data_IF_698338639534
#
_entry.id   IF_698338639534
#
_cell.length_a   1.000
_cell.length_b   1.000
_cell.length_c   1.000
_cell.angle_alpha   90.00
_cell.angle_beta   90.00
_cell.angle_gamma   90.00
#
_symmetry.space_group_name_H-M   'P 1'
#
loop_
_entity.id
_entity.type
_entity.pdbx_description
1 polymer ?
#
# COMPACT_ATOMS: atom_id res chain seq x y z
N UNK A 1 0.76 -2.85 -12.16
CA UNK A 1 -0.29 -3.18 -13.68
C UNK A 1 -1.62 -3.19 -13.41
N UNK A 2 -1.53 -1.86 -14.11
CA UNK A 2 -2.98 -1.04 -14.84
C UNK A 2 -4.29 -1.87 -14.78
N UNK A 3 -5.27 -1.19 -14.23
CA UNK A 3 -6.36 -1.10 -14.70
C UNK A 3 -7.16 -0.78 -14.56
N UNK A 4 -8.08 -0.35 -15.92
CA UNK A 4 -9.23 0.30 -16.08
C UNK A 4 -9.78 0.63 -14.96
N UNK A 5 -10.09 1.99 -13.83
CA UNK A 5 -11.06 1.69 -13.03
C UNK A 5 -10.90 0.95 -11.78
N UNK A 6 -9.97 -0.09 -11.84
CA UNK A 6 -9.25 -0.24 -10.38
C UNK A 6 -8.18 0.36 -9.96
N UNK A 7 -7.55 0.75 -11.24
CA UNK A 7 -5.94 1.55 -10.78
C UNK A 7 -4.99 0.34 -10.69
N UNK A 8 -3.81 -0.05 -9.90
CA UNK A 8 -3.04 -0.66 -9.87
C UNK A 8 -2.59 -1.43 -8.40
N UNK A 9 -1.84 -2.88 -8.95
CA UNK A 9 -1.51 -3.29 -7.35
C UNK A 9 -0.91 -2.84 -6.48
N UNK A 10 -0.85 -3.14 -5.14
CA UNK A 10 -0.32 -2.28 -4.19
C UNK A 10 0.68 -3.23 -3.71
N UNK A 11 0.75 -4.55 -3.75
CA UNK A 11 1.61 -5.87 -3.57
C UNK A 11 1.63 -7.01 -4.80
N UNK A 12 2.91 -7.48 -5.39
CA UNK A 12 2.99 -8.12 -5.76
C UNK A 12 4.08 -9.13 -5.16
N UNK A 13 3.66 -10.63 -4.94
CA UNK A 13 4.29 -11.61 -4.39
C UNK A 13 4.53 -12.53 -5.68
N UNK A 14 5.79 -13.15 -5.80
CA UNK A 14 6.69 -13.75 -7.27
C UNK A 14 6.95 -14.84 -5.92
N UNK A 15 6.35 -16.49 -6.73
CA UNK A 15 7.10 -17.31 -6.13
C UNK A 15 7.79 -18.50 -7.22
N UNK A 16 9.53 -18.69 -7.21
CA UNK A 16 10.25 -19.00 -7.84
C UNK A 16 9.79 -20.90 -7.70
N UNK A 17 10.36 -21.61 -8.07
CA UNK A 17 10.39 -22.85 -7.40
C UNK A 17 11.82 -23.59 -8.46
N UNK A 18 12.33 -24.23 -7.49
CA UNK A 18 13.89 -24.84 -7.71
C UNK A 18 13.46 -25.46 -9.07
N UNK A 19 12.33 -26.11 -9.99
CA UNK A 19 12.36 -26.73 -11.46
C UNK A 19 12.18 -25.52 -12.27
N UNK A 20 12.11 -24.55 -12.13
CA UNK A 20 11.76 -23.24 -12.87
C UNK A 20 10.48 -22.90 -12.97
N UNK A 21 9.87 -23.36 -12.52
CA UNK A 21 8.16 -22.86 -12.55
C UNK A 21 7.88 -21.24 -11.79
N UNK A 22 7.28 -20.78 -12.37
CA UNK A 22 6.99 -19.19 -11.51
C UNK A 22 5.72 -19.24 -11.43
N UNK A 23 4.88 -18.48 -10.41
CA UNK A 23 3.63 -17.83 -10.58
C UNK A 23 3.26 -16.34 -9.76
N UNK A 24 2.98 -15.60 -10.09
CA UNK A 24 2.38 -14.50 -9.23
C UNK A 24 0.85 -13.98 -8.79
N UNK A 25 0.95 -13.41 -7.43
CA UNK A 25 -0.50 -12.65 -7.14
C UNK A 25 -0.23 -11.54 -7.16
N UNK A 26 -1.06 -10.56 -7.27
CA UNK A 26 -1.12 -9.12 -6.85
C UNK A 26 -2.09 -8.93 -5.79
N UNK A 27 -2.21 -8.17 -4.93
CA UNK A 27 -3.54 -7.24 -4.26
C UNK A 27 -3.41 -6.23 -4.96
N UNK A 28 -4.90 -5.64 -4.99
CA UNK A 28 -4.98 -4.45 -5.31
C UNK A 28 -5.80 -3.52 -4.29
N UNK A 29 -6.29 -4.47 -2.78
CA UNK A 29 -7.14 -4.15 -1.87
C UNK A 29 -6.70 -3.82 -1.00
N UNK A 30 -5.18 -4.68 0.09
CA UNK A 30 -4.97 -4.24 1.09
C UNK A 30 -3.46 -3.07 1.37
N UNK A 31 -3.33 -2.47 1.77
CA UNK A 31 -2.64 -1.29 2.18
C UNK A 31 -1.01 -2.29 2.62
N UNK A 32 -0.15 -1.79 1.92
CA UNK A 32 0.93 -2.29 2.07
C UNK A 32 1.89 -3.03 2.95
N UNK A 33 2.06 -3.83 3.32
CA UNK A 33 3.08 -4.60 4.81
C UNK A 33 4.50 -3.94 4.76
N UNK A 34 4.49 -4.33 3.51
CA UNK A 34 5.94 -4.34 3.19
C UNK A 34 6.32 -2.70 2.69
N UNK A 35 8.11 -1.97 2.78
CA UNK A 35 8.26 -1.30 2.88
C UNK A 35 7.80 -0.01 3.94
N UNK A 36 7.69 1.35 3.25
CA UNK A 36 7.11 2.43 4.02
C UNK A 36 6.99 3.67 2.71
N UNK A 37 5.47 3.97 2.85
CA UNK A 37 5.66 5.00 1.38
C UNK A 37 4.23 6.17 2.46
N UNK A 38 5.23 7.44 1.93
CA UNK A 38 4.21 8.53 2.50
C UNK A 38 2.82 8.46 1.73
N UNK A 39 2.06 9.22 2.67
CA UNK A 39 0.55 9.90 2.15
C UNK A 39 0.75 10.24 0.65
N UNK A 40 1.55 10.77 0.26
CA UNK A 40 1.59 11.88 -1.13
C UNK A 40 1.76 10.80 -2.09
N UNK A 41 2.73 9.70 -1.82
CA UNK A 41 2.96 8.75 -2.94
C UNK A 41 1.76 7.59 -3.30
N UNK A 42 0.74 7.54 -2.54
CA UNK A 42 -0.59 7.10 -2.87
C UNK A 42 -1.30 7.99 -3.35
N UNK A 43 -1.16 9.13 -2.76
CA UNK A 43 -1.95 9.83 -3.81
C UNK A 43 -1.36 10.30 -5.57
N UNK A 44 0.17 10.32 -5.19
CA UNK A 44 0.33 10.55 -6.89
C UNK A 44 0.34 8.91 -7.79
N UNK A 45 -0.15 7.91 -7.12
CA UNK A 45 -0.50 6.80 -7.30
C UNK A 45 -1.99 6.96 -7.87
N UNK A 46 -3.11 7.20 -7.00
CA UNK A 46 -4.19 7.50 -7.41
C UNK A 46 -4.44 8.53 -8.48
N UNK A 47 -3.71 9.57 -8.56
CA UNK A 47 -3.94 10.71 -9.57
C UNK A 47 -3.62 10.27 -11.09
N UNK A 48 -2.41 9.26 -10.81
CA UNK A 48 -1.58 8.68 -12.32
C UNK A 48 -2.30 7.52 -12.54
N UNK A 49 -3.18 6.87 -12.01
CA UNK A 49 -3.87 5.33 -11.82
C UNK A 49 -5.15 5.32 -11.02
N UNK A 50 -6.26 6.03 -11.36
CA UNK A 50 -7.71 6.43 -10.84
C UNK A 50 -7.84 4.96 -10.86
N UNK A 51 -9.09 5.48 -10.07
CA UNK A 51 -9.98 4.22 -9.25
C UNK A 51 -11.48 4.54 -8.78
N UNK A 52 -12.35 3.80 -9.24
CA UNK A 52 -14.05 3.90 -9.57
C UNK A 52 -13.94 3.98 -7.69
N UNK A 53 -14.92 4.44 -7.34
CA UNK A 53 -15.08 4.40 -5.86
C UNK A 53 -15.12 2.77 -5.32
N UNK A 54 -16.01 2.01 -6.08
CA UNK A 54 -15.85 1.18 -5.81
C UNK A 54 -14.58 0.27 -5.50
N UNK A 55 -13.50 0.38 -6.11
CA UNK A 55 -12.69 -0.04 -6.25
C UNK A 55 -11.80 0.26 -5.46
N UNK A 56 -11.83 1.54 -4.50
CA UNK A 56 -11.11 2.34 -3.92
C UNK A 56 -11.11 1.88 -2.70
N UNK A 57 -10.59 1.07 -1.66
CA UNK A 57 -10.54 0.49 -0.14
C UNK A 57 -10.45 1.94 0.64
N UNK A 58 -11.43 1.17 2.00
CA UNK A 58 -11.62 2.58 2.58
C UNK A 58 -10.20 3.04 3.36
N UNK A 59 -9.09 2.31 3.32
CA UNK A 59 -8.12 2.85 3.61
C UNK A 59 -6.99 3.80 3.45
N UNK A 60 -7.32 3.47 1.81
CA UNK A 60 -6.76 4.69 0.62
C UNK A 60 -7.18 5.67 0.81
N UNK A 61 -8.89 5.47 0.53
CA UNK A 61 -9.82 6.45 1.14
C UNK A 61 -9.96 7.93 1.91
N UNK A 62 -9.25 7.05 3.22
CA UNK A 62 -8.88 7.67 4.23
C UNK A 62 -7.62 8.05 4.18
N UNK A 63 -6.57 7.56 3.52
CA UNK A 63 -5.86 8.03 3.16
C UNK A 63 -5.35 9.50 2.36
N UNK A 64 -6.36 9.36 1.75
CA UNK A 64 -6.54 10.62 0.02
C UNK A 64 -7.36 11.89 1.09
N UNK A 65 -8.51 11.12 1.76
CA UNK A 65 -8.72 12.31 3.21
C UNK A 65 -8.19 12.90 4.08
N UNK A 66 -6.94 12.24 3.99
CA UNK A 66 -5.81 13.08 5.29
C UNK A 66 -5.83 12.26 6.48
N UNK A 67 -5.87 10.73 6.10
CA UNK A 67 -5.10 9.84 7.31
C UNK A 67 -3.81 9.30 7.18
N UNK A 68 -3.24 9.27 8.44
CA UNK A 68 -2.11 8.83 7.89
C UNK A 68 -2.08 7.41 7.71
N UNK A 69 -0.63 6.71 7.19
CA UNK A 69 -0.39 5.44 6.73
C UNK A 69 -0.24 4.97 7.59
N UNK A 70 -0.48 3.55 7.45
CA UNK A 70 -0.02 2.36 8.89
C UNK A 70 1.13 2.59 8.85
N UNK A 71 2.27 3.20 8.02
CA UNK A 71 3.63 3.16 8.04
C UNK A 71 3.89 4.75 9.11
N UNK A 72 3.09 5.35 8.66
CA UNK A 72 3.38 6.63 9.69
C UNK A 72 2.97 6.56 11.07
N UNK A 73 1.94 5.74 11.47
CA UNK A 73 1.90 4.93 12.57
C UNK A 73 2.55 4.26 13.46
N UNK A 74 2.68 3.17 12.18
CA UNK A 74 3.99 1.86 12.80
C UNK A 74 5.26 2.50 13.26
N UNK A 75 5.63 4.04 12.50
CA UNK A 75 7.06 3.97 13.12
C UNK A 75 6.70 5.17 14.36
N UNK A 76 5.90 5.80 14.66
CA UNK A 76 5.21 5.97 15.95
C UNK A 76 5.24 5.30 17.20
N UNK A 77 5.18 4.13 17.24
CA UNK A 77 5.01 3.31 18.36
C UNK A 77 6.34 2.68 18.34
N UNK A 78 6.98 2.85 17.83
CA UNK A 78 8.89 2.37 18.14
C UNK A 78 9.63 3.28 18.90
N UNK A 79 8.83 4.88 18.63
CA UNK A 79 9.66 6.15 18.92
C UNK A 79 9.39 6.22 20.12
N UNK A 80 8.70 5.51 21.24
CA UNK A 80 8.02 5.80 22.73
C UNK A 80 8.64 5.59 23.82
N UNK A 81 10.10 5.09 23.49
CA UNK A 81 10.57 4.28 23.97
C UNK A 81 12.03 4.82 25.07
N UNK A 82 12.13 5.99 25.39
CA UNK A 82 13.24 6.72 25.77
C UNK A 82 13.19 8.06 26.31
N UNK A 83 13.14 8.63 27.51
CA UNK A 83 13.34 9.56 28.15
C UNK A 83 12.62 9.74 29.89
N UNK A 84 13.30 8.58 30.38
CA UNK A 84 13.69 8.37 32.09
C UNK A 84 14.91 9.03 32.44
N UNK A 85 15.62 9.75 32.79
CA UNK A 85 16.68 9.97 33.49
C UNK A 85 16.79 11.74 34.35
#
# INVERSE_FOLDING_TARGET
MYRPGSGTWFTAVFTVTATGKMSASYDYDNEPELGHFAAEAYRADFDEFPRTPENTPDWLAAILAGAPTRHDLAGRADGGGGAER
#
